data_IF_965668458260
#
_entry.id   IF_965668458260
#
_cell.length_a   1.000
_cell.length_b   1.000
_cell.length_c   1.000
_cell.angle_alpha   90.00
_cell.angle_beta   90.00
_cell.angle_gamma   90.00
#
_symmetry.space_group_name_H-M   'P 1'
#
loop_
_entity.id
_entity.type
_entity.pdbx_description
1 polymer ?
#
# COMPACT_ATOMS: atom_id res chain seq x y z
N UNK A 1 -48.51 -7.74 -21.08
CA UNK A 1 -46.99 -7.97 -20.64
C UNK A 1 -46.40 -8.15 -19.23
N UNK A 2 -46.38 -9.44 -18.97
CA UNK A 2 -45.65 -9.42 -17.68
C UNK A 2 -43.93 -9.41 -17.82
N UNK A 3 -43.69 -8.53 -17.27
CA UNK A 3 -42.06 -8.09 -16.89
C UNK A 3 -41.63 -9.86 -16.33
N UNK A 4 -40.67 -10.41 -16.99
CA UNK A 4 -39.91 -11.69 -16.01
C UNK A 4 -39.67 -11.39 -14.60
N UNK A 5 -40.05 -11.88 -14.02
CA UNK A 5 -39.51 -11.70 -12.83
C UNK A 5 -38.05 -11.91 -12.39
N UNK A 6 -37.48 -11.49 -12.62
CA UNK A 6 -35.68 -11.91 -12.04
C UNK A 6 -35.54 -12.60 -11.00
N UNK A 7 -35.49 -13.91 -10.97
CA UNK A 7 -35.21 -14.37 -9.98
C UNK A 7 -33.82 -14.19 -9.36
N UNK A 8 -33.66 -13.25 -8.30
CA UNK A 8 -32.40 -13.23 -7.69
C UNK A 8 -31.88 -14.38 -6.92
N UNK A 9 -30.87 -15.01 -7.50
CA UNK A 9 -30.47 -16.30 -6.83
C UNK A 9 -30.07 -15.90 -5.45
N UNK A 10 -30.19 -15.98 -4.25
CA UNK A 10 -30.02 -15.89 -2.68
C UNK A 10 -28.57 -16.30 -2.58
N UNK A 11 -27.64 -16.17 -2.34
CA UNK A 11 -26.71 -16.04 -1.73
C UNK A 11 -26.41 -17.24 -0.76
N UNK A 12 -26.11 -18.56 -0.72
CA UNK A 12 -25.93 -19.78 -0.56
C UNK A 12 -24.71 -20.28 -0.06
N UNK A 13 -24.62 -20.24 1.30
CA UNK A 13 -23.51 -20.46 2.33
C UNK A 13 -23.13 -22.59 2.08
N UNK A 14 -24.38 -23.27 2.08
CA UNK A 14 -24.00 -24.72 1.95
C UNK A 14 -23.62 -25.08 0.52
N UNK A 15 -24.10 -24.08 -0.84
CA UNK A 15 -23.37 -24.76 -2.18
C UNK A 15 -22.13 -23.73 -2.12
N UNK A 16 -21.59 -23.00 -1.38
CA UNK A 16 -20.12 -22.55 -1.56
C UNK A 16 -19.13 -23.48 -0.70
N UNK A 17 -19.47 -24.18 0.42
CA UNK A 17 -19.46 -25.34 1.52
C UNK A 17 -19.20 -26.75 0.51
N UNK A 18 -19.65 -26.80 -0.42
CA UNK A 18 -19.97 -28.01 -1.76
C UNK A 18 -19.21 -28.08 -2.74
N UNK A 19 -18.72 -26.76 -3.42
CA UNK A 19 -17.96 -26.58 -4.36
C UNK A 19 -16.51 -26.21 -4.05
N UNK A 20 -16.53 -25.37 -3.05
CA UNK A 20 -14.90 -24.97 -2.49
C UNK A 20 -14.15 -25.84 -2.13
N UNK A 21 -12.60 -26.22 -2.40
CA UNK A 21 -11.85 -26.98 -1.79
C UNK A 21 -11.69 -26.00 -0.34
N UNK A 22 -11.45 -24.19 -0.91
CA UNK A 22 -11.00 -23.35 0.24
C UNK A 22 -11.70 -23.30 1.07
N UNK A 23 -11.11 -22.34 2.34
CA UNK A 23 -12.25 -22.02 3.69
C UNK A 23 -13.49 -21.49 3.46
N UNK A 24 -14.47 -21.45 3.94
CA UNK A 24 -15.96 -20.92 4.22
C UNK A 24 -16.50 -20.71 5.13
N UNK A 25 -16.04 -19.03 5.88
CA UNK A 25 -16.05 -19.01 7.34
C UNK A 25 -17.32 -18.02 7.68
N UNK A 26 -17.79 -18.27 8.79
CA UNK A 26 -19.40 -17.49 8.32
C UNK A 26 -19.12 -17.02 9.81
N UNK A 27 -20.10 -16.30 10.23
CA UNK A 27 -20.30 -15.89 12.08
C UNK A 27 -20.61 -16.44 12.90
N UNK A 28 -21.19 -18.02 12.75
CA UNK A 28 -21.52 -19.59 13.36
C UNK A 28 -20.09 -20.14 13.58
N UNK A 29 -18.95 -19.74 12.24
CA UNK A 29 -17.41 -20.46 12.92
C UNK A 29 -16.94 -19.99 14.15
N UNK A 30 -16.03 -20.42 14.76
CA UNK A 30 -15.26 -19.90 15.95
C UNK A 30 -14.26 -19.33 15.53
N UNK A 31 -13.51 -19.11 14.42
CA UNK A 31 -12.50 -18.28 13.22
C UNK A 31 -13.13 -17.14 12.72
N UNK A 32 -14.18 -16.90 12.97
CA UNK A 32 -15.09 -16.01 12.42
C UNK A 32 -14.50 -14.74 12.72
N UNK A 33 -14.12 -13.86 13.99
CA UNK A 33 -13.88 -12.65 14.72
C UNK A 33 -12.32 -12.84 14.17
N UNK A 34 -11.64 -13.77 14.00
CA UNK A 34 -9.70 -13.28 14.23
C UNK A 34 -10.26 -13.18 12.55
N UNK A 35 -10.61 -14.12 11.45
CA UNK A 35 -10.57 -13.96 10.05
C UNK A 35 -11.01 -12.53 9.13
N UNK A 36 -12.13 -12.22 10.03
CA UNK A 36 -12.58 -10.92 9.65
C UNK A 36 -12.03 -9.75 9.96
N UNK A 37 -10.98 -9.56 11.02
CA UNK A 37 -10.34 -8.65 11.44
C UNK A 37 -9.16 -8.63 10.22
N UNK A 38 -9.19 -6.70 9.81
CA UNK A 38 -8.47 -5.97 9.16
C UNK A 38 -7.09 -5.40 9.46
N UNK A 39 -5.90 -4.84 9.64
CA UNK A 39 -4.81 -4.39 9.99
C UNK A 39 -5.29 -3.28 10.78
N UNK A 40 -6.07 -2.60 10.64
CA UNK A 40 -6.49 -1.32 11.01
C UNK A 40 -7.31 -1.66 12.42
N UNK A 41 -7.93 -2.99 12.41
CA UNK A 41 -8.98 -3.16 13.15
C UNK A 41 -10.47 -2.12 12.98
N UNK A 42 -10.36 -2.11 11.58
CA UNK A 42 -12.13 -1.29 11.36
C UNK A 42 -12.91 -3.13 11.49
N UNK A 43 -13.98 -2.56 12.67
CA UNK A 43 -14.83 -3.53 12.92
C UNK A 43 -15.96 -3.48 11.80
N UNK A 44 -16.03 -4.58 10.69
CA UNK A 44 -16.63 -4.88 9.53
C UNK A 44 -17.33 -6.49 10.06
N UNK A 45 -18.88 -6.50 9.62
CA UNK A 45 -19.32 -7.80 9.84
C UNK A 45 -19.85 -8.35 8.71
N UNK A 46 -18.79 -9.03 7.78
CA UNK A 46 -19.31 -10.20 6.27
C UNK A 46 -19.98 -11.44 6.96
N UNK A 47 -21.17 -11.53 5.72
CA UNK A 47 -22.16 -12.62 5.63
C UNK A 47 -21.12 -14.10 5.53
N UNK A 48 -19.86 -14.01 5.06
CA UNK A 48 -19.51 -14.66 4.81
C UNK A 48 -17.59 -14.54 4.24
N UNK A 49 -16.45 -15.25 4.81
CA UNK A 49 -15.22 -14.77 4.26
C UNK A 49 -15.00 -16.12 3.71
N UNK A 50 -14.45 -16.08 2.44
CA UNK A 50 -14.35 -17.52 1.50
C UNK A 50 -12.60 -16.90 1.35
N UNK A 51 -11.80 -18.40 2.14
CA UNK A 51 -10.43 -18.57 1.59
C UNK A 51 -10.10 -18.98 0.22
N UNK A 52 -10.16 -18.87 -1.23
CA UNK A 52 -9.93 -19.78 -1.81
C UNK A 52 -8.66 -20.38 -2.32
N UNK A 53 -8.32 -21.62 -2.98
CA UNK A 53 -6.86 -22.17 -3.02
C UNK A 53 -6.31 -22.27 -4.30
N UNK A 54 -7.43 -21.78 -5.09
CA UNK A 54 -7.22 -21.75 -6.24
C UNK A 54 -7.91 -20.25 -7.62
N UNK A 55 -7.41 -19.62 -8.79
CA UNK A 55 -8.30 -18.95 -9.67
C UNK A 55 -9.60 -19.47 -9.94
N UNK A 56 -9.69 -20.63 -10.18
CA UNK A 56 -10.92 -21.23 -10.13
C UNK A 56 -11.74 -21.56 -9.35
N UNK A 57 -11.71 -21.23 -8.04
CA UNK A 57 -12.40 -21.23 -6.75
C UNK A 57 -13.16 -19.22 -6.65
N UNK A 58 -11.61 -18.77 -7.19
CA UNK A 58 -11.60 -16.75 -6.91
C UNK A 58 -13.06 -16.86 -8.48
N UNK A 59 -12.80 -17.45 -9.41
CA UNK A 59 -13.86 -16.89 -10.62
C UNK A 59 -15.19 -17.40 -9.61
N UNK A 60 -15.33 -18.85 -8.99
CA UNK A 60 -16.51 -19.21 -8.98
C UNK A 60 -17.11 -18.08 -7.96
N UNK A 61 -16.89 -17.62 -7.02
CA UNK A 61 -17.12 -16.61 -6.07
C UNK A 61 -17.18 -15.23 -6.29
N UNK A 62 -16.35 -15.03 -7.63
CA UNK A 62 -16.95 -13.79 -8.74
C UNK A 62 -18.45 -13.62 -9.11
N UNK A 63 -18.79 -15.17 -9.70
CA UNK A 63 -19.68 -15.64 -10.42
C UNK A 63 -20.85 -15.42 -9.67
N UNK A 64 -20.65 -15.83 -8.49
CA UNK A 64 -21.91 -16.00 -7.37
C UNK A 64 -21.93 -14.24 -6.89
N UNK A 65 -21.18 -13.60 -6.45
CA UNK A 65 -21.50 -12.03 -6.42
C UNK A 65 -22.25 -11.50 -6.99
N UNK A 66 -21.85 -11.79 -8.18
CA UNK A 66 -22.42 -10.79 -9.59
C UNK A 66 -24.20 -11.26 -9.37
N UNK A 67 -24.23 -12.84 -9.45
CA UNK A 67 -25.41 -13.49 -9.47
C UNK A 67 -26.46 -13.07 -9.06
N UNK A 68 -26.14 -13.15 -7.81
CA UNK A 68 -26.67 -12.74 -6.91
C UNK A 68 -26.77 -10.94 -6.26
N UNK A 69 -26.00 -10.18 -6.95
CA UNK A 69 -25.82 -8.76 -6.28
C UNK A 69 -25.24 -8.76 -5.02
N UNK A 70 -24.72 -9.23 -4.49
CA UNK A 70 -23.94 -9.24 -3.30
C UNK A 70 -22.49 -8.67 -2.81
N UNK A 71 -22.37 -7.70 -2.39
CA UNK A 71 -20.87 -7.12 -2.36
C UNK A 71 -19.88 -8.03 -1.45
N UNK A 72 -19.10 -7.55 -2.75
CA UNK A 72 -17.56 -8.51 -3.06
C UNK A 72 -16.54 -7.13 -2.42
N UNK A 73 -15.74 -7.78 -1.12
CA UNK A 73 -14.39 -7.14 -0.45
C UNK A 73 -13.54 -8.24 -0.80
N UNK A 74 -12.62 -7.77 -1.83
CA UNK A 74 -11.24 -8.39 -1.79
C UNK A 74 -10.06 -8.37 -1.05
N UNK A 75 -9.42 -9.20 -0.15
CA UNK A 75 -8.22 -9.03 1.06
C UNK A 75 -7.29 -9.69 0.45
N UNK A 76 -6.48 -9.12 0.47
CA UNK A 76 -4.91 -9.94 0.13
C UNK A 76 -4.31 -9.69 1.73
N UNK A 77 -3.40 -8.47 2.12
CA UNK A 77 -3.44 -8.51 3.42
C UNK A 77 -4.09 -7.32 4.39
N UNK A 78 -4.86 -7.08 4.03
CA UNK A 78 -5.94 -6.48 4.94
C UNK A 78 -5.53 -5.15 5.33
N UNK A 79 -4.57 -4.69 4.67
CA UNK A 79 -4.09 -3.40 5.09
C UNK A 79 -4.69 -2.13 4.38
N UNK A 80 -5.69 -2.02 4.06
CA UNK A 80 -6.53 -0.88 3.78
C UNK A 80 -7.30 -0.01 4.19
N UNK A 81 -6.54 1.34 4.72
CA UNK A 81 -6.67 2.31 5.44
C UNK A 81 -8.27 2.52 5.45
N UNK A 82 -8.77 2.68 4.53
CA UNK A 82 -10.37 2.86 4.24
C UNK A 82 -11.46 1.31 4.73
N UNK A 83 -10.51 0.14 4.97
CA UNK A 83 -11.06 -0.77 5.35
C UNK A 83 -12.09 -1.83 4.27
N UNK A 84 -11.39 -1.20 3.09
CA UNK A 84 -12.03 -2.03 1.66
C UNK A 84 -11.56 -3.65 1.71
N UNK A 85 -10.91 -3.99 2.98
CA UNK A 85 -10.69 -5.44 1.95
C UNK A 85 -11.63 -6.90 3.44
N UNK A 86 -12.48 -5.41 3.60
CA UNK A 86 -14.02 -6.06 4.07
C UNK A 86 -15.13 -5.37 3.86
N UNK A 87 -16.04 -6.23 4.01
CA UNK A 87 -17.44 -5.26 4.00
C UNK A 87 -18.58 -5.68 5.38
N UNK A 88 -19.32 -4.77 5.65
CA UNK A 88 -20.51 -4.92 6.02
C UNK A 88 -22.15 -5.59 5.56
N UNK A 89 -21.80 -7.03 5.81
CA UNK A 89 -22.99 -8.50 5.47
C UNK A 89 -22.21 -8.52 4.17
N UNK A 90 -22.56 -9.17 3.11
CA UNK A 90 -21.47 -9.52 1.85
C UNK A 90 -20.52 -10.51 1.73
N UNK A 91 -19.79 -10.94 0.55
CA UNK A 91 -18.38 -11.85 0.70
C UNK A 91 -17.17 -11.34 0.94
N UNK A 92 -16.79 -11.94 1.42
CA UNK A 92 -14.73 -11.19 2.02
C UNK A 92 -14.28 -12.33 0.75
N UNK A 93 -13.51 -11.96 -0.16
CA UNK A 93 -12.51 -13.20 -0.48
C UNK A 93 -11.51 -12.69 -0.24
N UNK A 94 -10.80 -13.77 0.33
CA UNK A 94 -9.98 -13.33 1.38
C UNK A 94 -8.43 -14.69 0.44
N UNK A 95 -7.56 -13.96 -0.01
CA UNK A 95 -6.48 -14.46 -0.76
C UNK A 95 -5.95 -15.09 0.28
N UNK A 96 -5.28 -15.06 1.17
CA UNK A 96 -4.44 -15.48 2.67
C UNK A 96 -4.05 -16.94 2.14
N UNK A 97 -4.95 -17.58 1.33
CA UNK A 97 -4.22 -19.07 1.43
C UNK A 97 -3.60 -19.02 -0.04
N UNK A 98 -3.57 -18.26 -0.88
CA UNK A 98 -2.75 -18.31 -2.40
C UNK A 98 -1.57 -17.87 -2.37
N UNK A 99 -0.45 -18.46 -1.80
CA UNK A 99 1.14 -18.37 -1.13
C UNK A 99 2.19 -19.17 -2.24
N UNK A 100 1.51 -19.93 -3.11
CA UNK A 100 2.48 -20.11 -4.19
C UNK A 100 3.80 -19.26 -4.72
N UNK A 101 4.81 -19.36 -4.85
CA UNK A 101 6.50 -18.95 -5.09
C UNK A 101 6.85 -19.68 -6.39
N UNK A 102 7.27 -19.29 -7.50
CA UNK A 102 7.98 -20.17 -8.34
C UNK A 102 9.04 -18.99 -9.09
N UNK A 103 10.08 -19.27 -8.34
CA UNK A 103 11.40 -18.55 -9.05
C UNK A 103 11.99 -19.01 -10.44
N UNK A 104 12.19 -18.19 -11.28
CA UNK A 104 13.38 -18.61 -12.05
C UNK A 104 14.66 -17.60 -12.19
N UNK A 105 15.61 -18.50 -11.57
CA UNK A 105 16.55 -17.17 -11.40
C UNK A 105 17.58 -17.23 -12.27
N UNK A 106 17.07 -18.04 -14.04
CA UNK A 106 17.78 -18.02 -15.13
C UNK A 106 17.48 -16.76 -15.95
N UNK A 107 15.86 -16.54 -15.57
CA UNK A 107 15.21 -15.36 -16.29
C UNK A 107 15.23 -14.10 -15.19
N UNK A 108 15.53 -14.91 -13.91
CA UNK A 108 15.29 -13.24 -13.28
C UNK A 108 13.84 -13.25 -13.03
N UNK A 109 12.96 -13.85 -12.89
CA UNK A 109 11.51 -13.73 -12.95
C UNK A 109 10.72 -14.72 -11.20
N UNK A 110 9.85 -14.65 -11.08
CA UNK A 110 9.14 -14.89 -10.23
C UNK A 110 7.29 -14.83 -10.67
N UNK A 111 6.92 -15.83 -10.44
CA UNK A 111 5.59 -15.98 -10.16
C UNK A 111 5.45 -16.13 -8.45
N UNK A 112 4.24 -15.20 -8.42
CA UNK A 112 3.75 -15.29 -6.75
C UNK A 112 2.58 -14.87 -6.90
N UNK A 113 1.84 -15.77 -6.48
CA UNK A 113 0.32 -15.69 -5.60
C UNK A 113 0.27 -14.21 -4.69
N UNK A 114 -1.21 -13.56 -5.16
CA UNK A 114 -1.14 -12.35 -4.73
C UNK A 114 -1.55 -12.52 -2.99
N UNK A 115 -1.86 -13.81 -2.09
CA UNK A 115 -2.04 -13.67 -1.13
C UNK A 115 -0.74 -13.59 0.32
N UNK A 116 0.27 -13.35 -0.57
CA UNK A 116 1.49 -13.55 -0.28
C UNK A 116 1.63 -11.98 0.67
N UNK A 117 2.70 -11.88 1.91
CA UNK A 117 2.87 -10.35 2.48
C UNK A 117 4.43 -9.80 1.61
N UNK A 118 4.22 -9.21 1.93
CA UNK A 118 5.80 -8.42 1.22
C UNK A 118 7.17 -9.22 2.09
N UNK A 119 6.83 -9.38 3.44
CA UNK A 119 7.93 -10.26 4.30
C UNK A 119 8.31 -12.03 3.61
N UNK A 120 7.01 -12.39 3.19
CA UNK A 120 7.03 -13.69 3.13
C UNK A 120 7.75 -13.44 1.61
N UNK A 121 7.29 -12.90 0.35
CA UNK A 121 7.92 -13.23 -0.65
C UNK A 121 9.31 -12.74 -1.08
N UNK A 122 9.44 -11.54 -0.03
CA UNK A 122 11.05 -10.99 0.24
C UNK A 122 12.22 -11.62 1.03
N UNK A 123 11.67 -12.93 2.11
CA UNK A 123 12.02 -13.66 2.51
C UNK A 123 12.43 -14.62 1.41
N UNK A 124 11.72 -15.25 0.88
CA UNK A 124 11.98 -16.77 -0.61
C UNK A 124 12.84 -16.32 -1.53
N UNK A 125 12.84 -15.05 -2.02
CA UNK A 125 13.39 -14.46 -2.97
C UNK A 125 15.15 -14.39 -2.46
N UNK A 126 14.86 -13.94 -1.46
CA UNK A 126 16.71 -13.38 -0.59
C UNK A 126 17.54 -14.70 -0.60
N UNK A 127 16.55 -15.95 -0.37
CA UNK A 127 17.61 -17.43 -0.75
C UNK A 127 18.10 -17.50 -2.46
N UNK A 128 18.12 -16.53 -3.56
CA UNK A 128 18.54 -16.39 -3.95
C UNK A 128 19.57 -15.07 -4.76
N UNK A 129 19.50 -14.00 -3.86
CA UNK A 129 19.76 -12.90 -3.02
C UNK A 129 19.03 -12.09 -4.88
N UNK A 130 17.94 -12.24 -4.36
CA UNK A 130 17.21 -11.66 -5.54
C UNK A 130 16.38 -11.28 -4.81
N UNK A 131 15.98 -9.91 -5.35
CA UNK A 131 14.30 -8.82 -4.44
C UNK A 131 13.57 -8.65 -5.93
N UNK A 132 12.42 -8.12 -5.44
CA UNK A 132 11.47 -6.94 -5.68
C UNK A 132 10.84 -5.97 -4.91
N UNK A 133 10.99 -4.81 -4.77
CA UNK A 133 10.58 -3.70 -4.38
C UNK A 133 9.19 -3.64 -3.70
N UNK A 134 8.95 -3.58 -2.28
CA UNK A 134 7.24 -3.55 -2.29
C UNK A 134 7.29 -2.63 -1.15
N UNK A 135 6.35 -2.00 -0.66
CA UNK A 135 6.36 -0.97 0.93
C UNK A 135 7.22 -0.99 1.84
N UNK A 136 7.21 -0.72 2.72
CA UNK A 136 7.84 -0.28 4.53
C UNK A 136 7.51 -1.31 5.56
N UNK A 137 6.28 -2.14 5.41
CA UNK A 137 5.58 -2.95 6.19
C UNK A 137 6.00 -4.18 5.88
N UNK A 138 6.47 -5.20 6.35
CA UNK A 138 6.36 -6.79 5.74
C UNK A 138 5.12 -7.65 5.66
N UNK A 139 4.09 -7.33 6.66
CA UNK A 139 2.69 -7.60 7.00
C UNK A 139 1.55 -7.33 5.61
N UNK A 140 2.65 -6.16 4.73
CA UNK A 140 1.19 -5.29 3.53
C UNK A 140 1.22 -6.54 2.40
N UNK A 141 -0.15 -7.11 1.93
CA UNK A 141 -0.09 -7.95 0.89
C UNK A 141 0.45 -7.57 -0.24
N UNK A 142 0.92 -8.19 -0.67
CA UNK A 142 1.55 -8.10 -2.16
C UNK A 142 0.41 -7.88 -3.71
N UNK A 143 -0.99 -7.87 -3.56
CA UNK A 143 -1.86 -7.61 -4.44
C UNK A 143 -2.36 -6.53 -4.32
N UNK A 144 -2.83 -5.88 -2.91
CA UNK A 144 -2.90 -4.58 -3.36
C UNK A 144 -2.18 -3.69 -2.83
N UNK A 145 -1.19 -3.75 -3.14
CA UNK A 145 0.49 -3.15 -2.85
C UNK A 145 0.61 -2.69 -4.25
N UNK A 146 0.68 -3.72 -5.04
CA UNK A 146 1.07 -3.63 -6.33
C UNK A 146 0.10 -3.15 -7.48
N UNK A 147 -1.50 -3.27 -6.97
CA UNK A 147 -2.06 -2.55 -8.01
C UNK A 147 -2.39 -1.24 -7.88
N UNK A 148 -1.91 -0.60 -6.73
CA UNK A 148 -1.83 0.91 -6.52
C UNK A 148 -0.59 1.28 -6.87
N UNK A 149 0.85 0.62 -7.15
CA UNK A 149 1.53 1.13 -7.55
C UNK A 149 2.94 0.74 -7.06
N UNK A 150 3.13 0.44 -5.23
CA UNK A 150 4.22 0.28 -4.71
C UNK A 150 5.43 1.26 -4.42
N UNK A 151 5.49 2.06 -3.55
CA UNK A 151 6.45 3.00 -3.09
C UNK A 151 7.19 2.18 -1.83
N UNK A 152 8.35 1.97 -1.84
CA UNK A 152 9.03 1.35 -0.72
C UNK A 152 11.11 1.26 -1.29
N UNK A 153 11.74 0.71 0.14
CA UNK A 153 12.61 0.72 -0.21
C UNK A 153 13.82 0.27 -1.57
N UNK A 154 13.64 -0.35 -2.08
CA UNK A 154 14.06 0.07 -3.77
C UNK A 154 13.73 0.95 -4.53
N UNK A 155 12.58 1.88 -4.39
CA UNK A 155 11.89 2.53 -5.65
C UNK A 155 12.90 3.53 -6.19
N UNK A 156 13.96 3.81 -5.45
CA UNK A 156 14.20 5.38 -6.55
C UNK A 156 15.36 4.25 -6.90
N UNK A 157 15.80 3.19 -6.68
CA UNK A 157 17.09 2.64 -7.71
C UNK A 157 16.15 1.39 -8.72
N UNK A 158 14.71 0.76 -9.05
CA UNK A 158 14.25 -0.04 -9.48
C UNK A 158 12.80 0.45 -9.91
N UNK A 159 12.60 1.71 -10.08
CA UNK A 159 11.13 2.34 -9.89
C UNK A 159 10.28 1.12 -8.84
N UNK A 160 8.58 2.00 -8.98
CA UNK A 160 8.09 0.96 -8.08
C UNK A 160 7.61 -0.44 -8.53
N UNK A 161 6.95 -0.89 -7.56
CA UNK A 161 6.40 -2.64 -8.07
C UNK A 161 6.28 -2.61 -8.80
N UNK A 162 5.08 -2.16 -9.18
CA UNK A 162 4.29 -1.90 -10.51
C UNK A 162 5.58 -1.75 -12.24
N UNK A 163 6.46 -1.66 -11.72
CA UNK A 163 7.82 -0.86 -12.99
C UNK A 163 8.18 -2.81 -12.97
N UNK A 164 8.46 -3.07 -11.92
CA UNK A 164 9.13 -4.60 -12.35
C UNK A 164 7.86 -5.33 -12.91
N UNK A 165 6.25 -5.21 -13.07
CA UNK A 165 5.37 -6.12 -13.02
C UNK A 165 5.52 -6.53 -14.52
N UNK A 166 5.77 -7.75 -14.74
CA UNK A 166 5.75 -8.62 -16.41
C UNK A 166 4.52 -8.92 -16.78
N UNK A 167 3.61 -9.65 -16.08
CA UNK A 167 2.28 -10.20 -16.03
C UNK A 167 1.48 -10.70 -14.99
N UNK A 168 0.26 -10.58 -15.12
CA UNK A 168 -0.43 -10.76 -13.77
C UNK A 168 -1.79 -12.16 -14.14
N UNK A 169 -2.30 -12.64 -13.51
CA UNK A 169 -3.44 -13.51 -13.76
C UNK A 169 -4.39 -12.92 -12.94
N UNK A 170 -5.45 -12.36 -13.62
CA UNK A 170 -6.78 -11.50 -12.93
C UNK A 170 -8.48 -12.37 -13.08
N UNK A 171 -8.73 -12.29 -12.47
CA UNK A 171 -10.59 -12.57 -12.52
C UNK A 171 -11.02 -11.57 -13.10
N UNK A 172 -11.72 -11.61 -13.89
CA UNK A 172 -12.58 -10.58 -14.50
C UNK A 172 -14.05 -10.88 -13.88
N UNK A 173 -15.04 -9.58 -14.17
CA UNK A 173 -16.59 -9.26 -12.95
C UNK A 173 -17.47 -10.18 -14.03
N UNK A 174 -16.84 -10.86 -15.30
CA UNK A 174 -17.79 -11.63 -15.89
C UNK A 174 -17.45 -12.95 -15.45
N UNK A 175 -16.15 -13.52 -14.38
CA UNK A 175 -15.95 -14.60 -14.23
C UNK A 175 -14.33 -15.89 -15.01
N UNK A 176 -13.95 -14.83 -15.68
CA UNK A 176 -13.14 -14.89 -16.64
C UNK A 176 -11.54 -14.93 -16.18
N UNK A 177 -10.79 -16.01 -16.46
CA UNK A 177 -9.48 -15.95 -15.61
C UNK A 177 -8.85 -15.42 -17.27
N UNK A 178 -8.10 -14.16 -16.80
CA UNK A 178 -7.29 -13.94 -17.77
C UNK A 178 -5.68 -14.00 -17.43
N UNK A 179 -4.54 -13.95 -18.62
CA UNK A 179 -3.06 -13.43 -18.37
C UNK A 179 -3.37 -12.23 -19.30
N UNK A 180 -3.06 -11.31 -18.44
CA UNK A 180 -2.79 -9.77 -18.81
C UNK A 180 -1.00 -9.37 -18.73
N UNK A 181 -0.70 -9.30 -19.75
CA UNK A 181 0.63 -8.27 -19.88
C UNK A 181 0.48 -7.70 -21.01
N UNK A 182 2.28 -7.18 -21.54
CA UNK A 182 1.79 -5.81 -22.66
C UNK A 182 1.42 -6.28 -23.89
N UNK A 183 1.15 -7.60 -24.24
CA UNK A 183 0.89 -8.03 -25.29
C UNK A 183 -0.60 -8.54 -25.26
N UNK A 184 -0.98 -9.34 -23.96
CA UNK A 184 -2.09 -10.04 -24.03
C UNK A 184 -3.14 -9.03 -23.21
N UNK A 185 -3.89 -8.67 -23.94
CA UNK A 185 -5.01 -7.46 -22.74
C UNK A 185 -4.16 -6.28 -21.88
N UNK A 186 -3.48 -5.23 -23.40
CA UNK A 186 -2.95 -4.49 -22.70
C UNK A 186 -2.83 -2.98 -21.80
N UNK A 187 -4.56 -2.49 -22.34
CA UNK A 187 -5.28 -1.69 -21.91
C UNK A 187 -5.41 -2.16 -20.33
N UNK A 188 -6.04 -3.45 -20.00
CA UNK A 188 -5.85 -4.04 -18.62
C UNK A 188 -4.89 -3.79 -17.98
N UNK A 189 -3.72 -4.40 -18.81
CA UNK A 189 -2.52 -4.54 -18.06
C UNK A 189 -1.81 -2.79 -17.78
N UNK A 190 -1.97 -1.95 -18.57
CA UNK A 190 -1.77 -0.64 -17.92
C UNK A 190 -2.89 -0.06 -16.99
N UNK A 191 -3.71 -0.39 -17.22
CA UNK A 191 -4.96 -0.13 -15.64
C UNK A 191 -4.93 -0.82 -14.62
N UNK A 192 -4.33 -1.91 -14.55
CA UNK A 192 -3.65 -2.77 -12.94
C UNK A 192 -2.42 -1.80 -12.37
N UNK A 193 -1.63 -0.95 -13.56
CA UNK A 193 -0.85 -0.57 -12.61
C UNK A 193 -0.53 0.82 -12.03
N UNK A 194 -1.51 0.92 -11.16
CA UNK A 194 -1.88 2.19 -10.55
C UNK A 194 -3.27 2.14 -10.29
N UNK A 195 -4.26 1.73 -11.23
CA UNK A 195 -5.46 2.09 -10.73
C UNK A 195 -6.43 0.83 -9.79
N UNK A 196 -5.37 0.55 -8.97
CA UNK A 196 -5.97 -0.60 -8.06
C UNK A 196 -6.56 -2.12 -8.22
N UNK A 197 -7.26 -2.08 -7.41
CA UNK A 197 -8.29 -3.75 -7.68
C UNK A 197 -9.65 -3.13 -8.13
N UNK A 198 -9.70 -2.16 -8.89
CA UNK A 198 -11.05 -1.80 -9.63
C UNK A 198 -11.12 -2.47 -11.00
N UNK A 199 -10.65 -3.40 -11.91
CA UNK A 199 -10.86 -4.03 -12.66
C UNK A 199 -10.63 -5.94 -12.88
N UNK A 200 -10.51 -6.39 -11.38
CA UNK A 200 -10.95 -7.85 -10.92
C UNK A 200 -9.62 -8.14 -10.10
N UNK A 201 -10.28 -9.43 -10.14
CA UNK A 201 -9.08 -9.80 -8.50
C UNK A 201 -7.95 -10.87 -8.95
N UNK A 202 -6.66 -9.56 -8.96
CA UNK A 202 -5.51 -10.29 -9.52
C UNK A 202 -5.27 -12.14 -8.22
N UNK A 203 -4.59 -12.74 -8.65
CA UNK A 203 -4.80 -14.30 -8.05
C UNK A 203 -3.13 -14.31 -8.18
N UNK A 204 -2.36 -13.80 -9.16
CA UNK A 204 -1.12 -14.07 -8.86
C UNK A 204 -0.53 -12.91 -9.94
N UNK A 205 0.65 -12.69 -9.59
CA UNK A 205 1.60 -12.04 -10.54
C UNK A 205 3.24 -12.37 -10.92
N UNK A 206 3.51 -11.89 -11.69
CA UNK A 206 5.08 -12.23 -12.65
C UNK A 206 5.43 -11.04 -12.45
N UNK A 207 6.70 -11.02 -11.66
CA UNK A 207 7.77 -10.11 -11.64
C UNK A 207 8.94 -10.27 -12.47
N UNK A 208 9.40 -9.24 -12.73
CA UNK A 208 11.36 -9.06 -13.01
C UNK A 208 11.88 -9.21 -11.65
N UNK A 209 13.18 -9.68 -11.26
CA UNK A 209 13.75 -9.48 -10.39
C UNK A 209 15.11 -8.84 -10.33
N UNK A 210 15.66 -8.37 -9.32
CA UNK A 210 16.94 -7.52 -9.03
C UNK A 210 17.67 -8.50 -8.50
N UNK A 211 19.33 -7.45 -8.57
CA UNK A 211 19.91 -8.63 -7.87
C UNK A 211 20.05 -7.61 -6.80
N UNK A 212 19.51 -7.67 -5.67
CA UNK A 212 20.20 -7.06 -4.38
C UNK A 212 20.54 -8.21 -3.58
N UNK A 213 21.33 -8.48 -2.41
CA UNK A 213 21.72 -9.00 -1.28
C UNK A 213 22.22 -8.13 0.30
N UNK A 214 23.43 -7.61 -0.28
CA UNK A 214 23.91 -6.90 1.09
C UNK A 214 22.98 -5.18 0.54
N UNK A 215 22.89 -4.55 1.91
CA UNK A 215 22.64 -3.33 1.83
C UNK A 215 23.37 -2.82 3.72
N UNK A 216 22.99 -1.44 3.24
CA UNK A 216 23.35 -0.42 4.51
C UNK A 216 22.07 0.35 5.07
N UNK A 217 21.54 -0.15 5.85
CA UNK A 217 20.15 0.02 6.16
C UNK A 217 19.79 -0.02 7.44
N UNK A 218 18.90 0.59 8.07
CA UNK A 218 18.31 0.56 9.59
C UNK A 218 17.71 1.92 9.93
N UNK A 219 17.53 1.68 10.92
CA UNK A 219 17.03 3.05 11.87
C UNK A 219 17.88 4.64 12.09
N UNK A 220 17.21 5.75 11.81
CA UNK A 220 18.17 6.72 12.25
C UNK A 220 16.78 7.52 13.21
N UNK A 221 17.39 8.09 14.72
CA UNK A 221 16.68 9.04 15.40
C UNK A 221 17.74 10.03 15.68
N UNK A 222 17.15 11.48 14.91
CA UNK A 222 17.77 12.81 15.56
C UNK A 222 16.46 13.59 16.05
N UNK A 223 17.07 14.76 16.78
CA UNK A 223 16.13 15.40 17.09
C UNK A 223 15.66 16.36 16.46
N UNK A 224 14.11 16.27 16.68
CA UNK A 224 13.59 17.42 15.50
C UNK A 224 13.83 18.75 15.37
N UNK A 225 14.90 19.55 14.88
CA UNK A 225 14.67 20.38 14.64
C UNK A 225 14.19 21.02 13.28
N UNK A 226 14.78 22.55 12.88
CA UNK A 226 14.22 22.55 11.67
C UNK A 226 15.22 22.76 10.74
N UNK A 227 16.53 22.69 11.59
CA UNK A 227 17.38 22.49 10.59
C UNK A 227 17.77 20.97 10.16
N UNK A 228 17.79 20.12 10.87
CA UNK A 228 17.96 18.75 10.62
C UNK A 228 16.55 18.22 9.49
N UNK A 229 15.19 18.72 10.18
CA UNK A 229 14.00 18.25 8.91
C UNK A 229 14.78 18.91 7.55
N UNK A 230 14.75 20.01 7.33
CA UNK A 230 15.06 20.78 6.25
C UNK A 230 16.17 19.95 5.46
N UNK A 231 17.35 19.94 6.61
CA UNK A 231 18.73 19.01 5.56
C UNK A 231 18.61 17.59 5.24
N UNK A 232 17.71 17.20 6.12
CA UNK A 232 17.60 15.39 5.83
C UNK A 232 16.84 15.39 4.28
N UNK A 233 16.00 16.55 3.99
CA UNK A 233 15.45 15.84 3.18
C UNK A 233 15.86 16.67 1.92
N UNK A 234 17.03 17.63 1.57
CA UNK A 234 18.11 17.96 0.76
C UNK A 234 19.02 16.84 0.93
N UNK A 235 19.86 16.09 1.99
CA UNK A 235 20.61 15.41 1.66
C UNK A 235 19.90 14.18 0.80
N UNK A 236 18.88 13.34 1.26
CA UNK A 236 18.05 12.53 0.61
C UNK A 236 17.50 12.61 -0.87
N UNK A 237 17.54 14.07 -1.22
CA UNK A 237 17.12 14.54 -2.52
C UNK A 237 17.90 14.46 -3.10
N UNK A 238 19.50 14.99 -2.90
CA UNK A 238 20.52 15.02 -3.55
C UNK A 238 21.58 13.34 -3.64
N UNK A 239 20.79 12.18 -2.88
CA UNK A 239 21.39 10.85 -2.72
C UNK A 239 21.46 10.08 -3.94
N UNK A 240 22.45 9.55 -4.38
CA UNK A 240 21.80 8.81 -5.54
C UNK A 240 20.96 7.39 -5.65
N UNK A 241 20.30 7.33 -6.74
CA UNK A 241 19.40 5.96 -6.82
C UNK A 241 19.76 5.10 -5.60
N UNK A 242 20.41 4.42 -5.55
CA UNK A 242 20.68 3.40 -4.47
C UNK A 242 19.84 3.43 -3.03
N UNK A 243 20.02 4.78 -2.65
CA UNK A 243 19.60 5.49 -1.23
C UNK A 243 17.91 5.58 -1.36
N UNK A 244 16.70 4.53 -0.66
CA UNK A 244 15.79 5.46 -0.23
C UNK A 244 15.86 5.67 1.20
N UNK A 245 14.93 6.74 1.43
CA UNK A 245 14.55 6.77 2.83
C UNK A 245 12.93 7.29 2.82
N UNK A 246 12.54 6.89 3.89
CA UNK A 246 11.36 7.39 5.06
C UNK A 246 11.83 8.08 6.46
N UNK A 247 11.12 9.07 6.70
CA UNK A 247 11.26 10.14 7.56
C UNK A 247 10.02 10.64 8.02
N UNK A 248 9.82 9.96 9.64
CA UNK A 248 8.61 10.78 10.10
C UNK A 248 9.08 11.46 11.01
N UNK A 249 8.44 12.63 10.85
CA UNK A 249 8.27 14.21 12.00
C UNK A 249 6.87 13.18 13.21
N UNK A 250 7.40 13.23 14.48
CA UNK A 250 6.70 12.65 15.34
C UNK A 250 6.85 12.80 17.05
N UNK A 251 5.94 12.59 17.61
CA UNK A 251 6.30 12.37 19.38
C UNK A 251 6.87 11.27 19.58
N UNK A 252 7.90 11.11 19.89
CA UNK A 252 8.63 9.66 20.76
C UNK A 252 7.69 9.20 21.33
N UNK A 253 6.89 7.60 20.90
CA UNK A 253 6.56 6.61 21.48
C UNK A 253 7.22 5.95 22.35
N UNK A 254 6.22 5.47 23.49
CA UNK A 254 6.82 4.40 24.66
C UNK A 254 7.80 3.10 23.84
N UNK A 255 9.07 3.27 23.11
CA UNK A 255 9.68 2.21 22.53
C UNK A 255 10.55 1.62 23.48
N UNK A 256 11.03 0.71 23.78
CA UNK A 256 11.98 -0.33 24.79
C UNK A 256 13.18 0.50 24.38
N UNK A 257 13.53 0.18 23.27
CA UNK A 257 15.01 1.15 22.64
C UNK A 257 15.14 2.62 22.78
N UNK A 258 14.14 3.08 23.23
CA UNK A 258 14.06 4.36 23.09
C UNK A 258 14.71 5.14 24.78
N UNK A 259 15.17 5.83 25.61
CA UNK A 259 15.24 6.55 26.83
C UNK A 259 14.06 6.91 27.25
N UNK A 260 13.71 7.12 28.77
CA UNK A 260 12.27 7.51 28.86
C UNK A 260 12.37 9.03 28.77
N UNK A 261 13.63 10.15 28.71
CA UNK A 261 13.11 11.38 28.83
C UNK A 261 12.88 11.51 27.49
N UNK A 262 13.15 10.81 26.51
CA UNK A 262 12.99 11.34 24.92
C UNK A 262 11.41 11.24 24.66
N UNK A 263 10.82 9.90 25.33
CA UNK A 263 9.16 10.04 24.96
C UNK A 263 8.37 11.54 25.35
N UNK A 264 7.71 11.66 24.18
CA UNK A 264 6.79 12.61 24.07
C UNK A 264 7.46 13.62 23.38
N UNK A 265 8.68 13.68 23.22
CA UNK A 265 9.52 14.54 22.64
C UNK A 265 9.42 14.41 20.92
N UNK A 266 9.63 16.01 19.91
CA UNK A 266 9.17 15.68 18.85
C UNK A 266 10.71 15.20 18.28
N UNK A 267 10.87 14.10 17.59
CA UNK A 267 11.85 13.57 16.81
C UNK A 267 11.78 13.05 15.25
N UNK A 268 12.78 13.41 14.93
CA UNK A 268 12.90 12.62 13.37
C UNK A 268 12.91 11.59 13.61
N UNK A 269 12.18 10.48 13.22
CA UNK A 269 12.69 8.81 12.86
C UNK A 269 12.36 8.60 11.58
N UNK A 270 13.67 8.32 11.17
CA UNK A 270 14.27 7.95 9.93
C UNK A 270 14.44 6.24 9.36
N UNK A 271 14.37 5.63 8.38
CA UNK A 271 14.31 4.49 8.32
C UNK A 271 15.27 4.97 6.58
N UNK A 272 16.28 4.48 6.85
CA UNK A 272 17.29 4.56 5.22
C UNK A 272 17.58 3.45 4.70
N UNK A 273 17.75 3.07 3.79
CA UNK A 273 18.16 1.32 2.96
C UNK A 273 18.87 2.37 1.78
N UNK A 274 20.17 1.75 1.86
CA UNK A 274 21.40 1.78 0.37
C UNK A 274 21.27 0.68 0.19
N UNK A 275 21.07 0.07 -0.91
CA UNK A 275 21.14 -1.11 -1.40
C UNK A 275 22.23 -1.26 -2.41
N UNK A 276 23.01 -1.26 -2.22
CA UNK A 276 24.48 -2.02 -3.42
C UNK A 276 25.97 -1.59 -2.21
N UNK A 277 27.13 -1.04 -3.16
CA UNK A 277 28.43 -2.21 -1.97
C UNK A 277 27.98 -1.49 -0.88
N UNK A 278 28.29 -2.05 0.29
CA UNK A 278 28.54 -1.50 1.55
C UNK A 278 29.52 -0.48 2.15
N UNK A 279 30.33 -0.34 1.65
CA UNK A 279 31.68 0.69 1.88
C UNK A 279 31.32 1.94 1.43
N UNK A 280 30.58 1.89 0.36
CA UNK A 280 29.67 3.35 -0.45
C UNK A 280 28.61 3.66 0.30
N UNK A 281 27.69 2.51 0.62
CA UNK A 281 26.29 2.64 1.51
C UNK A 281 26.83 3.67 2.50
N UNK A 282 28.06 3.22 3.46
CA UNK A 282 28.37 3.76 4.84
C UNK A 282 28.97 5.51 4.37
N UNK A 283 29.64 5.83 3.22
CA UNK A 283 29.60 6.97 2.72
C UNK A 283 28.69 7.71 2.19
N UNK A 284 27.60 7.25 1.81
CA UNK A 284 26.36 7.79 1.13
C UNK A 284 25.42 7.88 2.85
N UNK A 285 25.48 7.40 3.94
CA UNK A 285 24.65 7.47 4.98
C UNK A 285 25.35 8.45 5.95
N UNK A 286 26.40 8.63 6.32
CA UNK A 286 27.48 9.46 7.02
C UNK A 286 26.95 11.02 7.22
N UNK A 287 26.62 11.53 6.26
CA UNK A 287 25.78 13.01 6.15
C UNK A 287 24.86 13.17 6.41
N UNK A 288 23.73 11.93 6.68
CA UNK A 288 22.54 12.14 7.63
C UNK A 288 23.20 11.72 8.98
N UNK A 289 23.72 11.23 9.66
CA UNK A 289 24.21 11.55 10.98
C UNK A 289 24.83 12.69 11.87
N UNK A 290 25.43 13.49 11.00
CA UNK A 290 26.42 14.67 11.11
C UNK A 290 25.36 15.24 10.88
N UNK A 291 23.64 15.55 10.84
CA UNK A 291 23.00 16.42 10.77
C UNK A 291 22.50 17.08 12.19
N UNK A 292 22.56 16.30 13.53
CA UNK A 292 22.68 16.48 14.42
C UNK A 292 23.41 15.35 15.56
N UNK A 293 23.70 15.37 17.04
CA UNK A 293 23.68 14.02 17.58
C UNK A 293 23.09 13.39 17.48
N UNK A 294 22.95 11.74 17.09
CA UNK A 294 21.73 10.94 16.92
C UNK A 294 21.59 10.35 18.11
N UNK A 295 19.99 10.21 18.49
CA UNK A 295 19.06 10.02 19.41
C UNK A 295 19.40 8.18 19.45
N UNK A 296 19.46 7.73 18.58
CA UNK A 296 19.55 6.41 18.08
C UNK A 296 20.35 6.10 17.17
N UNK A 297 20.76 5.61 16.54
CA UNK A 297 21.58 4.81 15.59
C UNK A 297 21.56 3.31 15.18
N UNK A 298 20.73 2.91 14.58
CA UNK A 298 21.07 1.37 14.05
C UNK A 298 21.10 0.98 12.59
N UNK A 299 22.03 2.20 11.71
CA UNK A 299 21.82 1.84 10.38
C UNK A 299 22.84 1.02 10.48
N UNK A 300 23.26 -0.36 9.79
CA UNK A 300 24.43 -0.62 9.70
C UNK A 300 24.24 -2.24 8.02
N UNK A 301 25.41 -2.67 7.67
CA UNK A 301 25.15 -3.63 6.81
C UNK A 301 24.37 -4.70 7.54
N UNK A 302 23.77 -5.35 6.44
CA UNK A 302 22.60 -6.39 6.35
C UNK A 302 22.02 -6.82 5.28
N UNK A 303 21.13 -7.74 5.15
CA UNK A 303 20.64 -8.29 3.56
C UNK A 303 19.18 -7.72 3.77
N UNK A 304 19.38 -7.89 2.76
CA UNK A 304 17.27 -6.89 2.09
C UNK A 304 16.56 -8.04 2.60
N UNK A 305 16.68 -9.33 2.53
CA UNK A 305 15.89 -10.35 2.67
C UNK A 305 15.24 -10.26 3.96
N UNK A 306 16.32 -9.61 4.91
CA UNK A 306 16.13 -8.99 6.66
C UNK A 306 15.21 -7.62 6.89
N UNK A 307 14.97 -6.96 5.65
CA UNK A 307 14.65 -5.62 5.80
C UNK A 307 13.22 -5.53 6.63
N UNK A 308 12.32 -6.73 6.39
CA UNK A 308 11.22 -6.54 7.00
C UNK A 308 11.06 -7.34 8.34
N UNK A 309 10.95 -6.65 9.68
CA UNK A 309 11.23 -7.44 11.53
C UNK A 309 9.81 -8.08 11.03
N UNK A 310 9.57 -8.90 12.11
CA UNK A 310 8.41 -9.56 12.55
C UNK A 310 7.51 -8.91 13.17
N UNK A 311 6.33 -8.44 12.72
CA UNK A 311 5.35 -7.50 12.96
C UNK A 311 4.90 -8.56 14.04
N UNK A 312 5.11 -8.18 15.28
CA UNK A 312 4.29 -9.46 16.63
C UNK A 312 3.18 -9.08 16.71
N UNK A 313 2.46 -7.81 16.68
CA UNK A 313 1.38 -7.43 16.54
C UNK A 313 1.06 -5.86 15.67
N UNK A 314 -0.32 -5.60 15.05
CA UNK A 314 -0.71 -4.78 14.23
C UNK A 314 -0.45 -3.61 14.40
N UNK A 315 -0.90 -2.41 14.28
CA UNK A 315 -1.06 -1.38 15.17
C UNK A 315 -2.25 -1.05 15.76
N UNK A 316 -1.93 -0.39 16.99
CA UNK A 316 -2.99 -0.90 18.64
C UNK A 316 -3.72 -0.14 17.83
N UNK A 317 -5.17 -0.30 18.43
CA UNK A 317 -6.85 -0.12 17.92
C UNK A 317 -6.42 1.01 18.23
N UNK A 318 -7.72 2.01 17.29
CA UNK A 318 -7.64 3.75 17.07
C UNK A 318 -8.40 4.09 15.98
N UNK A 319 -8.91 5.01 15.65
CA UNK A 319 -9.26 5.68 14.70
C UNK A 319 -8.29 6.49 13.87
N UNK A 320 -7.58 6.67 12.74
CA UNK A 320 -7.33 7.33 11.97
C UNK A 320 -7.74 8.27 10.85
N UNK A 321 -7.02 9.33 10.91
CA UNK A 321 -7.32 10.32 9.88
C UNK A 321 -5.86 10.31 8.94
N UNK A 322 -6.31 10.37 7.99
CA UNK A 322 -4.94 10.24 7.03
C UNK A 322 -5.00 11.35 5.73
N UNK A 323 -3.96 12.33 5.21
CA UNK A 323 -3.97 12.92 4.25
C UNK A 323 -2.32 12.48 3.89
N UNK A 324 -2.64 11.64 2.71
CA UNK A 324 -1.53 12.16 1.50
C UNK A 324 -1.27 12.91 0.48
N UNK A 325 -0.40 13.78 0.17
CA UNK A 325 -0.16 14.50 -0.83
C UNK A 325 1.00 14.42 -1.56
N UNK A 326 1.41 15.70 -2.22
CA UNK A 326 2.91 15.60 -2.90
C UNK A 326 3.14 17.20 -2.93
N UNK A 327 4.37 17.12 -2.76
CA UNK A 327 5.16 18.71 -2.73
C UNK A 327 6.38 18.62 -3.08
N UNK A 328 6.88 19.95 -3.96
CA UNK A 328 7.83 20.07 -4.30
C UNK A 328 9.37 20.30 -3.68
N UNK A 329 9.65 20.56 -2.84
CA UNK A 329 9.81 20.98 -1.47
C UNK A 329 9.74 20.90 -0.61
N UNK A 330 10.59 20.51 0.86
CA UNK A 330 10.62 21.11 2.67
C UNK A 330 11.49 21.98 2.96
N UNK A 331 11.17 23.11 2.51
CA UNK A 331 12.47 23.85 2.93
C UNK A 331 12.07 24.33 4.75
N UNK A 332 13.22 25.19 5.31
CA UNK A 332 13.05 25.66 6.64
C UNK A 332 11.57 26.06 7.28
N UNK A 333 11.03 26.79 6.57
CA UNK A 333 9.83 27.26 6.76
C UNK A 333 8.63 25.95 7.09
N UNK A 334 8.42 25.12 6.16
CA UNK A 334 7.71 23.73 5.79
C UNK A 334 8.06 23.11 7.30
N UNK A 335 9.49 22.93 7.64
CA UNK A 335 10.30 21.98 8.46
C UNK A 335 9.47 22.93 9.67
N UNK A 336 10.11 23.78 10.44
CA UNK A 336 9.16 24.40 11.62
C UNK A 336 7.91 24.45 11.61
N UNK A 337 6.70 24.45 10.73
CA UNK A 337 5.08 24.20 10.12
C UNK A 337 4.90 22.76 10.67
N UNK A 338 5.85 21.97 10.23
CA UNK A 338 5.80 20.30 10.67
C UNK A 338 5.57 19.79 12.31
N UNK A 339 7.08 20.64 12.55
CA UNK A 339 7.21 20.40 13.85
C UNK A 339 6.32 20.70 14.92
N UNK A 340 5.86 22.15 14.83
CA UNK A 340 4.55 22.21 15.20
C UNK A 340 3.74 21.86 15.69
N UNK A 341 3.52 21.72 14.32
CA UNK A 341 2.34 20.95 14.30
C UNK A 341 1.74 19.79 15.13
N UNK A 342 3.29 19.02 14.81
CA UNK A 342 2.97 17.59 15.51
C UNK A 342 3.26 17.82 17.04
N UNK A 343 4.14 19.10 17.48
CA UNK A 343 4.36 19.38 18.66
C UNK A 343 2.56 19.58 19.15
N UNK A 344 2.04 20.15 18.98
CA UNK A 344 1.17 21.15 19.08
C UNK A 344 -0.73 20.03 19.28
N UNK A 345 -0.62 18.31 18.56
CA UNK A 345 -1.36 17.99 18.37
C UNK A 345 -1.43 16.76 19.33
N UNK A 346 -3.13 17.07 19.76
CA UNK A 346 -3.43 16.05 21.26
C UNK A 346 -3.87 14.70 20.47
N UNK A 347 -3.64 14.28 19.62
CA UNK A 347 -3.64 12.72 18.88
C UNK A 347 -2.89 12.18 19.67
N UNK A 348 -3.29 10.72 20.49
CA UNK A 348 -2.18 9.42 20.61
C UNK A 348 -0.89 9.66 19.85
N UNK A 349 -0.73 9.01 18.59
CA UNK A 349 -0.09 9.52 17.88
C UNK A 349 -0.51 10.55 16.67
N UNK A 350 0.39 11.62 16.38
CA UNK A 350 0.43 12.29 15.34
C UNK A 350 1.91 12.44 14.33
N UNK A 351 2.00 12.01 13.34
CA UNK A 351 3.16 12.13 12.72
C UNK A 351 2.94 12.93 10.88
N UNK A 352 3.66 13.09 10.33
CA UNK A 352 4.23 13.65 9.65
C UNK A 352 5.16 13.04 8.21
N UNK A 353 5.01 11.60 7.57
CA UNK A 353 5.85 11.07 7.12
C UNK A 353 6.56 11.53 5.43
N UNK A 354 7.36 11.81 5.07
CA UNK A 354 7.98 12.33 4.64
C UNK A 354 8.77 11.20 3.91
N UNK A 355 8.59 11.18 2.41
CA UNK A 355 8.81 10.00 1.09
C UNK A 355 9.83 10.61 0.21
N UNK A 356 11.26 11.14 0.06
CA UNK A 356 11.94 11.33 -1.16
C UNK A 356 11.52 10.26 -2.07
N UNK A 357 11.20 10.95 -3.59
CA UNK A 357 11.20 9.74 -4.29
C UNK A 357 12.21 9.91 -5.77
N UNK A 358 11.96 10.69 -6.79
CA UNK A 358 12.40 10.24 -7.65
C UNK A 358 13.31 9.10 -8.59
N UNK A 359 14.91 9.26 -9.09
CA UNK A 359 15.51 7.79 -9.56
C UNK A 359 15.13 7.45 -10.67
N UNK A 360 14.41 6.01 -10.42
CA UNK A 360 14.07 5.12 -11.70
C UNK A 360 12.73 5.25 -11.47
N UNK A 361 12.01 6.09 -10.59
CA UNK A 361 10.40 6.53 -10.67
C UNK A 361 10.33 7.54 -11.54
N UNK A 362 10.98 8.09 -11.58
CA UNK A 362 10.57 9.49 -12.37
C UNK A 362 11.16 9.45 -13.96
N UNK A 363 11.78 8.25 -14.33
CA UNK A 363 12.42 7.99 -15.72
C UNK A 363 11.92 7.12 -16.21
N UNK A 364 10.30 6.69 -16.08
CA UNK A 364 9.41 5.93 -16.61
C UNK A 364 7.96 7.14 -17.11
N UNK A 365 7.74 6.92 -17.98
CA UNK A 365 7.31 7.89 -18.95
C UNK A 365 5.90 7.83 -17.60
N UNK A 366 5.46 8.98 -17.88
CA UNK A 366 3.71 9.55 -17.04
C UNK A 366 2.72 8.34 -17.89
N UNK A 367 2.63 8.08 -18.93
CA UNK A 367 1.84 7.35 -19.10
C UNK A 367 1.92 6.02 -19.48
N UNK A 368 2.93 5.19 -19.16
CA UNK A 368 3.29 4.08 -19.29
C UNK A 368 2.84 3.01 -18.34
N UNK A 369 1.99 3.82 -17.32
CA UNK A 369 1.27 2.93 -15.92
C UNK A 369 0.22 4.11 -15.76
N UNK A 370 -1.11 3.48 -15.17
CA UNK A 370 -1.87 4.37 -14.39
C UNK A 370 -1.44 4.97 -13.27
N UNK A 371 -0.80 4.87 -12.31
CA UNK A 371 0.33 5.98 -11.16
C UNK A 371 0.89 7.23 -12.76
N UNK A 372 0.27 8.09 -11.92
CA UNK A 372 -0.02 9.47 -12.72
C UNK A 372 0.92 10.52 -12.01
N UNK A 373 1.85 9.77 -11.20
CA UNK A 373 2.70 11.04 -10.28
C UNK A 373 3.95 10.70 -10.35
N UNK A 374 4.56 10.48 -11.59
CA UNK A 374 6.08 9.99 -11.41
C UNK A 374 7.00 11.15 -11.03
N UNK A 375 6.71 12.27 -11.51
CA UNK A 375 7.71 13.64 -11.59
C UNK A 375 7.37 14.14 -10.48
N UNK A 376 6.98 13.94 -9.21
CA UNK A 376 6.63 14.31 -7.84
C UNK A 376 7.60 14.36 -6.82
N UNK A 377 8.58 14.71 -6.82
CA UNK A 377 9.89 14.75 -5.78
C UNK A 377 9.34 14.38 -4.48
N UNK A 378 8.51 14.70 -4.00
CA UNK A 378 8.09 14.03 -2.43
C UNK A 378 6.86 14.49 -2.16
N UNK A 379 6.16 12.84 -1.56
CA UNK A 379 5.26 12.80 -1.58
C UNK A 379 5.49 12.51 0.63
N UNK A 380 4.23 13.19 1.16
CA UNK A 380 3.74 13.50 2.48
C UNK A 380 2.87 12.61 3.06
N UNK A 381 2.56 11.99 3.72
CA UNK A 381 1.65 11.37 4.66
C UNK A 381 1.30 11.66 5.91
N UNK A 382 -0.04 12.74 6.17
CA UNK A 382 0.04 13.43 7.28
C UNK A 382 -0.96 12.78 8.27
N UNK A 383 -0.92 11.84 9.41
CA UNK A 383 -1.50 10.76 9.56
C UNK A 383 -2.55 11.37 11.45
N UNK A 384 -3.26 10.84 11.72
CA UNK A 384 -3.62 11.01 13.32
C UNK A 384 -4.26 9.79 13.90
N UNK A 385 -3.71 9.07 14.90
CA UNK A 385 -4.34 8.24 15.48
C UNK A 385 -4.98 8.54 16.81
N UNK A 386 -5.75 8.52 16.95
CA UNK A 386 -7.16 9.30 18.15
C UNK A 386 -7.76 7.17 18.51
N UNK A 387 -8.29 7.41 19.92
CA UNK A 387 -9.03 6.65 20.65
C UNK A 387 -10.29 6.79 20.42
N UNK A 388 -11.25 8.00 20.57
CA UNK A 388 -12.30 8.16 20.39
C UNK A 388 -13.04 8.60 19.56
N UNK A 389 -14.40 7.94 18.80
CA UNK A 389 -14.67 8.22 17.58
C UNK A 389 -15.13 9.98 17.33
N UNK A 390 -15.77 10.38 18.32
CA UNK A 390 -16.42 12.06 18.64
C UNK A 390 -14.99 12.76 18.55
N UNK A 391 -13.70 12.30 18.54
CA UNK A 391 -12.20 12.97 18.43
C UNK A 391 -12.36 13.32 17.10
N UNK A 392 -12.92 12.61 16.32
CA UNK A 392 -12.39 12.46 14.79
C UNK A 392 -12.48 14.08 14.30
N UNK A 393 -13.28 14.74 14.32
CA UNK A 393 -13.33 16.24 13.38
C UNK A 393 -12.23 17.12 14.04
N UNK A 394 -11.78 16.88 14.88
CA UNK A 394 -10.60 17.45 15.49
C UNK A 394 -9.63 16.90 14.97
N UNK A 395 -9.27 15.66 14.83
CA UNK A 395 -8.38 15.07 14.60
C UNK A 395 -8.01 15.39 12.58
N UNK A 396 -9.27 15.09 12.14
CA UNK A 396 -9.49 15.29 10.75
C UNK A 396 -9.21 17.18 10.51
N UNK A 397 -9.61 17.73 10.99
CA UNK A 397 -9.25 19.41 10.98
C UNK A 397 -7.72 19.29 11.05
N UNK A 398 -6.92 18.99 12.06
CA UNK A 398 -5.68 19.00 12.00
C UNK A 398 -4.97 18.46 10.93
N UNK A 399 -5.51 17.51 10.34
CA UNK A 399 -4.69 16.37 9.20
C UNK A 399 -4.90 17.52 8.26
N UNK A 400 -6.19 18.01 7.70
CA UNK A 400 -6.26 18.78 6.65
C UNK A 400 -5.69 19.93 6.63
N UNK A 401 -5.46 20.63 8.08
CA UNK A 401 -4.95 22.22 8.64
C UNK A 401 -3.56 22.26 8.00
N UNK A 402 -2.55 20.84 8.35
CA UNK A 402 -1.38 20.66 8.29
C UNK A 402 -1.08 20.51 6.39
N UNK A 403 -1.81 19.57 6.12
CA UNK A 403 -1.51 19.56 4.35
C UNK A 403 -2.06 21.01 4.06
N UNK A 404 -3.20 21.19 3.88
CA UNK A 404 -2.95 22.71 3.67
C UNK A 404 -2.02 23.44 3.61
N UNK A 405 -1.57 23.86 5.07
CA UNK A 405 -0.47 24.79 5.35
C UNK A 405 1.20 24.47 4.55
N UNK A 406 0.61 23.11 3.99
CA UNK A 406 2.31 22.61 3.49
C UNK A 406 1.96 22.74 1.50
N UNK A 407 0.76 22.85 1.25
CA UNK A 407 0.54 23.24 0.06
C UNK A 407 -0.14 21.88 -0.52
N UNK A 408 -0.51 21.00 -0.03
CA UNK A 408 -1.50 20.17 -0.66
C UNK A 408 -2.66 20.95 -1.72
N UNK A 409 -2.30 20.24 -3.10
CA UNK A 409 -2.64 20.46 -4.20
C UNK A 409 -3.52 19.48 -4.80
N UNK A 410 -3.97 18.71 -4.21
CA UNK A 410 -5.15 17.71 -4.06
C UNK A 410 -4.53 16.21 -4.56
N UNK A 411 -3.41 16.02 -5.39
CA UNK A 411 -2.96 14.50 -6.15
C UNK A 411 -2.98 14.05 -4.53
N UNK A 412 -3.35 12.47 -4.79
CA UNK A 412 -2.65 11.71 -3.82
C UNK A 412 -2.40 10.61 -4.44
N UNK A 413 -1.62 9.64 -3.76
CA UNK A 413 -1.03 8.03 -3.51
C UNK A 413 -2.49 7.38 -3.61
N UNK A 414 -2.99 6.29 -4.59
CA UNK A 414 -4.16 5.79 -4.24
C UNK A 414 -3.65 4.86 -2.83
N UNK A 415 -2.65 4.10 -2.89
CA UNK A 415 -2.34 3.17 -1.78
C UNK A 415 -2.36 4.23 -0.40
N UNK A 416 -2.77 5.54 -0.29
CA UNK A 416 -2.52 5.73 0.95
C UNK A 416 -3.55 6.60 1.41
N UNK A 417 -5.06 7.07 0.15
CA UNK A 417 -6.09 7.18 0.48
C UNK A 417 -6.93 7.08 1.35
N UNK A 418 -7.32 7.34 2.60
CA UNK A 418 -8.50 6.99 3.64
C UNK A 418 -9.80 6.93 2.52
N UNK A 419 -11.23 6.84 3.65
CA UNK A 419 -12.36 7.03 3.00
C UNK A 419 -12.42 8.65 2.96
N UNK A 420 -12.15 8.93 1.88
CA UNK A 420 -11.78 10.68 1.88
C UNK A 420 -13.13 11.02 0.72
N UNK A 421 -13.76 10.36 0.31
CA UNK A 421 -14.82 10.81 -1.34
C UNK A 421 -14.70 10.18 -2.52
N UNK A 422 -15.02 10.56 -2.86
CA UNK A 422 -15.19 10.59 -4.53
C UNK A 422 -14.23 11.08 -5.43
N UNK A 423 -14.10 12.40 -5.05
CA UNK A 423 -13.67 13.14 -5.56
C UNK A 423 -11.92 13.09 -5.21
N UNK A 424 -11.77 12.51 -4.25
CA UNK A 424 -10.12 12.68 -3.61
C UNK A 424 -9.50 11.60 -4.38
N UNK A 425 -10.73 10.03 -4.55
CA UNK A 425 -10.14 9.38 -5.68
C UNK A 425 -9.79 9.86 -6.92
N UNK A 426 -10.34 10.71 -7.83
CA UNK A 426 -10.89 11.64 -8.87
C UNK A 426 -9.42 12.01 -8.97
N UNK A 427 -8.96 12.62 -8.33
CA UNK A 427 -7.29 13.60 -7.73
C UNK A 427 -6.19 12.62 -7.57
N UNK A 428 -6.21 11.22 -7.39
CA UNK A 428 -5.38 10.27 -7.75
C UNK A 428 -4.74 10.02 -9.06
N UNK A 429 -6.08 10.43 -9.95
CA UNK A 429 -5.91 10.08 -11.27
C UNK A 429 -5.69 11.48 -12.10
N UNK A 430 -5.00 12.38 -12.30
CA UNK A 430 -5.16 13.46 -12.75
C UNK A 430 -5.07 13.49 -14.57
N UNK A 431 -5.78 14.69 -15.08
CA UNK A 431 -5.65 14.82 -16.66
C UNK A 431 -6.61 13.43 -17.30
N UNK A 432 -5.93 12.39 -18.46
CA UNK A 432 -6.60 12.18 -19.24
C UNK A 432 -6.62 10.40 -18.44
N UNK A 433 -5.85 10.11 -17.63
CA UNK A 433 -5.81 8.72 -16.83
C UNK A 433 -6.99 8.07 -16.32
N UNK A 434 -7.59 9.17 -15.31
CA UNK A 434 -9.15 9.00 -14.78
C UNK A 434 -10.36 8.51 -16.10
N UNK A 435 -10.27 9.15 -17.33
CA UNK A 435 -10.89 9.01 -18.22
C UNK A 435 -10.97 7.51 -19.15
N UNK A 436 -9.54 7.52 -19.19
CA UNK A 436 -8.88 6.24 -19.78
C UNK A 436 -9.30 4.52 -18.39
N UNK A 437 -8.94 4.99 -17.40
CA UNK A 437 -9.64 4.17 -16.08
C UNK A 437 -10.93 4.04 -16.08
N UNK A 438 -11.36 4.80 -16.55
CA UNK A 438 -13.41 4.69 -16.42
C UNK A 438 -13.18 3.64 -18.05
N UNK A 439 -13.04 3.89 -18.87
CA UNK A 439 -13.03 3.27 -20.36
C UNK A 439 -12.73 1.74 -19.76
N UNK A 440 -11.58 1.40 -19.49
CA UNK A 440 -10.48 0.44 -19.10
C UNK A 440 -11.52 -0.24 -18.06
N UNK A 441 -12.40 0.29 -17.11
CA UNK A 441 -13.50 -0.32 -16.47
C UNK A 441 -14.98 -0.56 -16.82
N UNK A 442 -15.02 0.40 -17.49
CA UNK A 442 -16.47 -0.07 -18.63
C UNK A 442 -16.60 -1.29 -19.46
N UNK A 443 -15.31 -1.63 -19.81
CA UNK A 443 -14.63 -2.78 -20.53
C UNK A 443 -14.70 -4.42 -19.59
N UNK A 444 -14.47 -4.15 -18.53
CA UNK A 444 -13.77 -5.53 -17.79
C UNK A 444 -15.10 -5.50 -17.05
N UNK A 445 -15.28 -4.17 -15.84
CA UNK A 445 -16.47 -4.16 -14.87
C UNK A 445 -17.68 -3.71 -15.11
N UNK A 446 -18.59 -3.29 -16.51
CA UNK A 446 -19.43 -2.39 -16.62
C UNK A 446 -20.59 -1.81 -15.46
N UNK A 447 -20.96 -3.29 -14.86
CA UNK A 447 -21.78 -3.15 -13.48
C UNK A 447 -21.74 -3.11 -12.22
N UNK A 448 -19.93 -2.59 -12.19
CA UNK A 448 -18.91 -1.92 -11.08
C UNK A 448 -19.07 -2.91 -9.77
N UNK A 449 -19.15 -4.06 -10.29
CA UNK A 449 -18.71 -5.14 -9.00
C UNK A 449 -17.87 -5.16 -8.13
N UNK A 450 -16.82 -4.83 -8.52
CA UNK A 450 -15.37 -4.59 -7.75
C UNK A 450 -15.40 -2.96 -7.16
N UNK A 451 -15.77 -2.54 -6.16
CA UNK A 451 -16.54 -1.41 -6.05
C UNK A 451 -16.23 -0.78 -4.48
N UNK A 452 -15.68 -1.67 -4.07
CA UNK A 452 -14.79 -2.10 -2.17
C UNK A 452 -13.31 -1.88 -2.72
N UNK A 453 -13.17 -0.28 -3.04
CA UNK A 453 -11.50 0.23 -2.83
C UNK A 453 -11.98 1.63 -3.23
N UNK A 454 -10.87 2.17 -3.71
CA UNK A 454 -10.97 3.47 -4.49
C UNK A 454 -11.57 3.50 -5.81
N UNK A 455 -12.96 3.67 -5.68
CA UNK A 455 -13.63 3.21 -7.25
C UNK A 455 -13.52 3.98 -7.68
N UNK A 456 -13.61 3.47 -9.22
CA UNK A 456 -13.35 4.14 -10.24
C UNK A 456 -14.75 3.56 -11.03
N UNK A 457 -15.50 4.93 -10.78
CA UNK A 457 -16.68 3.68 -11.87
C UNK A 457 -16.73 4.01 -13.09
N UNK A 458 -17.43 2.87 -13.97
CA UNK A 458 -17.51 2.81 -15.04
C UNK A 458 -17.50 3.97 -16.28
N UNK A 459 -17.37 4.04 -17.50
CA UNK A 459 -17.38 5.37 -17.98
C UNK A 459 -19.36 4.88 -18.55
N UNK A 460 -19.91 6.00 -18.71
CA UNK A 460 -21.23 6.25 -19.40
C UNK A 460 -21.73 5.53 -20.68
N UNK A 461 -22.05 5.02 -21.25
CA UNK A 461 -22.14 4.49 -22.84
C UNK A 461 -22.74 5.55 -23.81
#
# INVERSE_FOLDING_TARGET
MQSPSITTTELSIPKLREVLDGEVITPDDDSYDEARAGYYGIDRKPDVIVRPTNSNEVAYVVSVARDTGTELAVRSGGHSIAGYGSSDGGIVLDLSAMKAVHVDTKQRTVWAQAGLTAAELTSALGEHHLAVGFGDAGSVGIGGITLGGGVGFLSRKHGLTIDSLLAAELVTADGKVLRVDAQSHPDLFWAIRGGGGNFGVATRFQFRLHEVDEIVGGMLILPATTDTVAGFVELAAAAPDELSTIANVMKAPPMPFLPAELHGQVILFSLLVYSGDPETGESVVAPFRELATPLLDMVEPGRYSDIYEEEEEGPPPGVFAVRNFFVDNIDRAAAETIIEQVNASSASMAVTQIRVLGGAISRVPDEATAYAHRRRPIMLNVASMFQQPDEARTHESWVHGLATALGDDGEAYVNFIGDEGKERVRQAYPGHTWERLREVKHRYDPMNLFRLNQNIPPAES
#
